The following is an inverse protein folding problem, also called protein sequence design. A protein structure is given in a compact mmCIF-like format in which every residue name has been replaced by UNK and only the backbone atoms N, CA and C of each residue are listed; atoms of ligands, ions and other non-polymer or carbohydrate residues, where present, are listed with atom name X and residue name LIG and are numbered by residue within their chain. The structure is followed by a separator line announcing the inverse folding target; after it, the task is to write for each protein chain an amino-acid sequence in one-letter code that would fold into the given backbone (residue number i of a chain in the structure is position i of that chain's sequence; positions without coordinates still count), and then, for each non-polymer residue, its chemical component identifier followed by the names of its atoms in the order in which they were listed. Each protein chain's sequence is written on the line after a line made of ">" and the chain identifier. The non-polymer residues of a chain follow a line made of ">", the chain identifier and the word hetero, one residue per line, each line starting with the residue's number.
data_IF_338424102177
#
_entry.id   IF_338424102177
#
_cell.length_a   1.000
_cell.length_b   1.000
_cell.length_c   1.000
_cell.angle_alpha   90.00
_cell.angle_beta   90.00
_cell.angle_gamma   90.00
#
_symmetry.space_group_name_H-M   'P 1'
#
loop_
_entity.id
_entity.type
_entity.pdbx_description
1 polymer ?
#
# COMPACT_ATOMS: atom_id res chain seq x y z
N UNK A 1 -26.04 -25.84 -23.46
CA UNK A 1 -25.21 -25.12 -22.59
C UNK A 1 -24.17 -26.12 -21.68
N UNK A 2 -22.66 -25.38 -22.64
CA UNK A 2 -21.54 -26.48 -21.69
C UNK A 2 -21.27 -25.98 -20.58
N UNK A 3 -21.50 -26.27 -19.35
CA UNK A 3 -20.20 -25.45 -18.27
C UNK A 3 -19.11 -26.34 -17.86
N UNK A 4 -18.17 -25.64 -18.43
CA UNK A 4 -16.86 -25.79 -18.21
C UNK A 4 -16.68 -25.43 -16.54
N UNK A 5 -16.68 -27.16 -16.13
CA UNK A 5 -15.97 -27.68 -14.85
C UNK A 5 -14.42 -26.74 -15.30
N UNK A 6 -14.24 -25.66 -14.77
CA UNK A 6 -12.63 -25.47 -14.44
C UNK A 6 -11.88 -26.36 -13.41
N UNK A 7 -11.24 -27.04 -13.00
CA UNK A 7 -10.51 -27.62 -12.35
C UNK A 7 -9.66 -26.64 -11.35
N UNK A 8 -10.37 -27.13 -9.83
CA UNK A 8 -9.81 -26.99 -8.76
C UNK A 8 -8.52 -26.84 -8.67
N UNK A 9 -7.20 -26.27 -9.66
CA UNK A 9 -6.05 -26.16 -9.07
C UNK A 9 -5.96 -25.43 -7.92
N UNK A 10 -5.71 -26.32 -7.05
CA UNK A 10 -6.00 -25.39 -5.18
C UNK A 10 -4.65 -25.00 -4.91
N UNK A 11 -4.36 -23.39 -5.85
CA UNK A 11 -3.62 -22.54 -5.69
C UNK A 11 -4.08 -21.60 -4.28
N UNK A 12 -2.95 -21.05 -3.75
CA UNK A 12 -3.36 -20.22 -2.38
C UNK A 12 -3.57 -19.03 -2.57
N UNK A 13 -4.89 -18.43 -2.29
CA UNK A 13 -5.47 -17.01 -3.13
C UNK A 13 -5.22 -16.31 -1.95
N UNK A 14 -4.48 -15.14 -2.03
CA UNK A 14 -3.75 -14.00 -0.90
C UNK A 14 -5.03 -12.76 -1.55
N UNK A 15 -5.57 -12.18 -0.76
CA UNK A 15 -5.81 -10.94 -0.33
C UNK A 15 -4.80 -9.84 0.00
N UNK A 16 -4.29 -8.81 -1.19
CA UNK A 16 -3.61 -7.47 -0.69
C UNK A 16 -3.94 -6.63 -0.80
N UNK A 17 -4.41 -5.87 -0.29
CA UNK A 17 -5.00 -4.38 0.70
C UNK A 17 -3.80 -3.25 0.18
N UNK A 18 -4.07 -1.82 -0.55
CA UNK A 18 -3.30 -0.90 -0.87
C UNK A 18 -3.84 0.19 0.13
N UNK A 19 -3.82 0.88 1.07
CA UNK A 19 -4.28 2.40 1.72
C UNK A 19 -3.16 3.19 1.20
N UNK A 20 -3.77 4.49 1.55
CA UNK A 20 -2.47 5.49 2.06
C UNK A 20 -3.24 6.70 1.00
N UNK A 21 -3.20 8.21 0.84
CA UNK A 21 -3.55 9.37 0.08
C UNK A 21 -3.40 9.26 -1.12
N UNK A 22 -4.32 10.20 -1.75
CA UNK A 22 -4.19 10.14 -3.38
C UNK A 22 -2.86 10.60 -3.86
N UNK A 23 -2.20 10.37 -4.75
CA UNK A 23 -0.98 10.28 -5.60
C UNK A 23 0.29 10.07 -4.89
N UNK A 24 0.04 8.57 -3.64
CA UNK A 24 1.11 8.66 -2.82
C UNK A 24 1.79 7.30 -3.83
N UNK A 25 1.13 6.89 -5.14
CA UNK A 25 2.06 5.66 -5.78
C UNK A 25 1.38 4.51 -5.40
N UNK A 26 -0.14 4.03 -5.16
CA UNK A 26 -0.53 3.22 -4.93
C UNK A 26 -0.83 1.72 -6.41
N UNK A 27 -1.44 3.22 -7.13
CA UNK A 27 -1.69 2.29 -8.81
C UNK A 27 -0.33 2.07 -9.28
N UNK A 28 0.73 2.52 -9.29
CA UNK A 28 2.10 2.58 -10.15
C UNK A 28 2.49 1.49 -9.66
N UNK A 29 2.67 0.86 -7.45
CA UNK A 29 2.86 0.09 -7.04
C UNK A 29 2.37 -1.50 -7.75
N UNK A 30 0.74 -0.84 -8.01
CA UNK A 30 0.14 -2.17 -8.58
C UNK A 30 0.55 -2.60 -9.54
N UNK A 31 1.15 -1.87 -10.86
CA UNK A 31 1.37 -1.79 -12.27
C UNK A 31 2.69 -2.49 -11.79
N UNK A 32 3.67 -2.11 -10.73
CA UNK A 32 5.32 -2.81 -11.50
C UNK A 32 5.14 -3.79 -10.50
N UNK A 33 4.24 -4.35 -9.60
CA UNK A 33 4.11 -5.88 -9.18
C UNK A 33 3.10 -6.43 -10.12
N UNK A 34 2.49 -5.93 -11.52
CA UNK A 34 2.14 -6.61 -12.62
C UNK A 34 3.19 -7.14 -13.72
N UNK A 35 4.47 -6.46 -13.26
CA UNK A 35 5.38 -6.37 -14.21
C UNK A 35 5.16 -5.45 -15.15
N UNK A 36 4.64 -4.32 -15.36
CA UNK A 36 4.56 -3.67 -16.61
C UNK A 36 5.77 -2.86 -16.03
N UNK A 37 6.75 -2.13 -16.83
CA UNK A 37 7.47 -1.42 -16.84
C UNK A 37 7.26 -0.07 -18.17
N UNK A 38 6.61 -0.06 -18.32
CA UNK A 38 5.66 1.34 -19.46
C UNK A 38 5.85 2.54 -19.34
N UNK A 39 6.70 3.31 -19.64
CA UNK A 39 6.34 4.98 -18.51
C UNK A 39 5.40 5.31 -18.85
N UNK A 40 5.00 5.14 -20.06
CA UNK A 40 3.60 5.30 -20.68
C UNK A 40 2.62 4.85 -19.94
N UNK A 41 2.23 3.66 -19.11
CA UNK A 41 1.81 3.52 -18.55
C UNK A 41 1.28 4.16 -17.28
N UNK A 42 2.53 4.11 -16.18
CA UNK A 42 2.57 5.22 -15.59
C UNK A 42 2.10 6.44 -15.60
N UNK A 43 2.51 7.61 -16.73
CA UNK A 43 1.87 8.52 -17.43
C UNK A 43 0.84 8.80 -17.62
N UNK A 44 -0.24 8.05 -17.90
CA UNK A 44 -1.47 7.77 -18.33
C UNK A 44 -2.28 7.65 -17.04
N UNK A 45 -1.32 7.12 -15.86
CA UNK A 45 -2.86 6.65 -14.82
C UNK A 45 -3.61 8.22 -13.99
N UNK A 46 -4.61 8.03 -14.20
CA UNK A 46 -5.78 9.15 -13.63
C UNK A 46 -6.36 8.37 -12.27
N UNK A 47 -6.65 9.02 -10.83
CA UNK A 47 -6.94 9.20 -9.65
C UNK A 47 -8.16 8.23 -9.54
N UNK A 48 -7.71 6.85 -8.58
CA UNK A 48 -8.20 5.77 -8.70
C UNK A 48 -10.25 6.22 -8.24
N UNK A 49 -10.99 5.80 -8.31
CA UNK A 49 -12.20 6.10 -8.17
C UNK A 49 -12.46 4.98 -7.03
N UNK A 50 -12.90 5.55 -6.10
CA UNK A 50 -13.31 4.17 -4.75
C UNK A 50 -11.95 3.14 -4.55
N UNK A 51 -12.16 2.14 -5.39
CA UNK A 51 -11.13 0.89 -5.01
C UNK A 51 -10.83 0.02 -6.19
N UNK A 52 -10.07 -0.22 -6.96
CA UNK A 52 -9.38 -1.11 -8.10
C UNK A 52 -9.30 -2.45 -7.73
N UNK A 53 -9.89 -3.09 -8.42
CA UNK A 53 -9.55 -4.94 -7.93
C UNK A 53 -8.55 -5.30 -9.01
N UNK A 54 -7.40 -5.97 -8.81
CA UNK A 54 -6.20 -6.31 -9.71
C UNK A 54 -6.03 -7.44 -9.36
N UNK A 55 -6.36 -8.39 -10.42
CA UNK A 55 -5.86 -10.73 -10.42
C UNK A 55 -4.46 -10.36 -10.71
N UNK A 56 -3.88 -11.01 -10.27
CA UNK A 56 -2.33 -11.82 -10.88
C UNK A 56 -2.15 -13.10 -10.33
N UNK A 57 -1.32 -13.79 -10.87
CA UNK A 57 -0.70 -15.25 -10.66
C UNK A 57 0.79 -15.05 -10.45
N UNK A 58 0.91 -15.47 -9.00
CA UNK A 58 2.81 -15.90 -8.96
C UNK A 58 2.94 -17.04 -8.42
N UNK A 59 3.63 -17.94 -9.53
CA UNK A 59 3.89 -19.13 -9.65
C UNK A 59 2.29 -19.82 -9.21
N UNK A 60 1.85 -20.46 -8.03
CA UNK A 60 1.07 -21.41 -8.20
C UNK A 60 -0.04 -20.45 -7.00
N UNK A 61 0.20 -18.94 -6.70
CA UNK A 61 -0.36 -18.44 -5.66
C UNK A 61 -1.31 -17.56 -6.53
N UNK A 62 -2.73 -17.09 -6.36
CA UNK A 62 -3.80 -15.94 -6.65
C UNK A 62 -3.89 -14.98 -6.07
N UNK A 63 -3.08 -13.82 -6.00
CA UNK A 63 -3.20 -12.78 -5.70
C UNK A 63 -4.24 -12.00 -6.28
N UNK A 64 -5.34 -10.99 -5.07
CA UNK A 64 -6.69 -10.62 -5.25
C UNK A 64 -6.12 -9.07 -4.54
N UNK A 65 -5.49 -7.91 -5.47
CA UNK A 65 -4.96 -6.51 -5.18
C UNK A 65 -6.27 -5.65 -5.00
N UNK A 66 -6.32 -5.37 -3.95
CA UNK A 66 -7.44 -3.78 -4.08
C UNK A 66 -6.62 -2.83 -3.71
N UNK A 67 -6.74 -1.96 -4.76
CA UNK A 67 -6.07 -0.28 -4.47
C UNK A 67 -7.17 0.63 -4.75
N UNK A 68 -6.94 1.01 -3.03
CA UNK A 68 -8.50 2.20 -2.67
C UNK A 68 -7.59 3.33 -2.84
N UNK A 69 -9.02 4.30 -3.64
CA UNK A 69 -8.76 5.72 -3.87
C UNK A 69 -8.33 6.81 -2.63
N UNK A 70 -7.21 6.97 -3.05
CA UNK A 70 -6.95 7.62 -1.77
C UNK A 70 -7.32 9.01 -1.49
N UNK A 71 -8.48 10.05 -2.35
CA UNK A 71 -8.93 10.96 -2.49
C UNK A 71 -9.74 11.12 -0.95
N UNK A 72 -9.79 12.51 -0.57
CA UNK A 72 -11.01 12.49 0.81
C UNK A 72 -12.34 11.99 0.33
N UNK A 73 -12.88 12.64 -0.56
CA UNK A 73 -14.01 12.10 -0.77
C UNK A 73 -14.63 10.53 -0.79
N UNK A 74 -13.50 9.94 -0.37
CA UNK A 74 -13.70 8.16 -0.45
C UNK A 74 -13.06 7.72 0.54
N UNK A 75 -12.27 8.44 1.19
CA UNK A 75 -11.66 7.77 2.55
C UNK A 75 -12.49 7.43 3.60
N UNK A 76 -13.46 8.53 3.94
CA UNK A 76 -14.27 8.37 4.48
C UNK A 76 -15.53 7.13 4.53
N UNK A 77 -15.90 6.80 3.12
CA UNK A 77 -16.60 5.55 2.87
C UNK A 77 -15.60 4.60 3.32
N UNK A 78 -14.43 4.49 2.92
CA UNK A 78 -13.43 3.15 2.81
C UNK A 78 -13.68 2.91 4.82
N UNK A 79 -13.65 3.88 5.49
CA UNK A 79 -13.55 3.18 7.32
C UNK A 79 -14.64 2.68 7.54
N UNK A 80 -16.09 3.36 7.04
CA UNK A 80 -17.44 2.91 7.32
C UNK A 80 -17.22 1.28 7.10
N UNK A 81 -16.59 1.00 5.56
CA UNK A 81 -17.11 -0.04 5.02
C UNK A 81 -15.53 -0.98 5.89
N UNK A 82 -14.65 -0.67 6.35
CA UNK A 82 -13.45 -1.16 6.19
C UNK A 82 -13.76 -3.16 6.62
N UNK A 83 -14.19 -3.02 7.33
CA UNK A 83 -14.78 -4.61 7.86
C UNK A 83 -14.97 -5.17 6.96
N UNK A 84 -16.04 -4.68 5.55
CA UNK A 84 -16.36 -5.71 4.44
C UNK A 84 -15.16 -5.93 3.87
N UNK A 85 -14.53 -4.52 3.45
CA UNK A 85 -12.75 -4.97 2.89
C UNK A 85 -11.80 -5.29 3.50
N UNK A 86 -11.65 -5.78 4.91
CA UNK A 86 -10.30 -6.69 5.26
C UNK A 86 -10.89 -7.95 5.71
N UNK A 87 -11.89 -8.54 5.30
CA UNK A 87 -12.08 -9.82 5.60
C UNK A 87 -11.57 -10.80 3.81
N UNK A 88 -10.89 -11.67 4.37
CA UNK A 88 -9.80 -12.51 3.73
C UNK A 88 -8.66 -12.07 3.36
N UNK A 89 -8.51 -10.52 4.36
CA UNK A 89 -7.38 -10.04 3.83
C UNK A 89 -5.79 -10.37 4.21
N UNK A 90 -4.45 -10.71 3.56
CA UNK A 90 -3.79 -11.45 4.13
C UNK A 90 -2.79 -10.74 4.37
N UNK A 91 -2.73 -9.44 3.74
CA UNK A 91 -1.51 -8.01 3.40
C UNK A 91 -2.38 -6.46 3.56
N UNK A 92 -1.68 -6.16 4.46
CA UNK A 92 -1.74 -4.57 3.93
C UNK A 92 -0.52 -3.89 3.79
N UNK A 93 -0.85 -3.02 2.35
CA UNK A 93 0.52 -2.43 2.82
C UNK A 93 -0.21 -0.42 2.48
N UNK A 94 0.24 -0.23 3.62
CA UNK A 94 -0.13 1.34 3.66
C UNK A 94 1.01 2.34 3.15
N UNK A 95 0.78 3.10 1.91
CA UNK A 95 1.77 3.92 1.51
C UNK A 95 1.62 5.52 1.58
N UNK A 96 2.79 5.94 1.71
CA UNK A 96 3.13 7.27 2.23
C UNK A 96 3.89 8.20 1.17
N UNK A 97 3.86 8.94 0.56
CA UNK A 97 4.76 10.04 -0.17
C UNK A 97 5.52 10.43 0.66
N UNK A 98 6.96 10.09 0.37
CA UNK A 98 7.89 11.29 0.95
C UNK A 98 8.04 11.94 0.33
N UNK A 99 7.76 12.65 -0.29
CA UNK A 99 8.16 14.10 -1.30
C UNK A 99 6.69 14.65 -0.88
N UNK A 100 6.05 14.52 -0.57
CA UNK A 100 4.69 15.24 0.06
C UNK A 100 4.69 15.66 1.71
N UNK A 101 5.82 16.16 2.22
CA UNK A 101 5.93 16.45 3.26
C UNK A 101 5.01 17.05 3.96
N UNK A 102 4.16 18.08 3.23
CA UNK A 102 3.14 18.77 3.94
C UNK A 102 2.31 18.21 4.37
N UNK A 103 1.76 16.89 3.29
CA UNK A 103 0.61 16.01 4.01
C UNK A 103 0.93 14.69 4.68
N UNK A 104 2.32 14.74 5.83
CA UNK A 104 2.51 13.58 6.39
C UNK A 104 1.26 13.68 7.42
N UNK A 105 0.86 14.30 7.83
CA UNK A 105 0.15 14.16 9.09
C UNK A 105 -1.69 14.26 8.51
N UNK A 106 -1.73 14.68 7.17
CA UNK A 106 -2.85 13.57 6.89
C UNK A 106 -2.89 12.25 6.52
N UNK A 107 -1.65 12.11 5.96
CA UNK A 107 -0.97 10.83 5.89
C UNK A 107 -1.36 9.84 7.16
N UNK A 108 -0.81 10.18 8.32
CA UNK A 108 -0.34 9.56 9.74
C UNK A 108 -1.72 9.72 10.38
N UNK A 109 -2.64 10.75 10.04
CA UNK A 109 -4.15 10.51 10.63
C UNK A 109 -5.17 10.03 10.19
N UNK A 110 -5.33 9.69 8.44
CA UNK A 110 -5.54 8.16 7.89
C UNK A 110 -5.33 6.58 8.36
N UNK A 111 -3.19 6.71 8.56
CA UNK A 111 -3.13 5.74 8.81
C UNK A 111 -3.25 5.05 10.34
N UNK A 112 -3.52 6.01 11.52
CA UNK A 112 -4.39 5.53 12.35
C UNK A 112 -5.29 5.36 12.41
N UNK A 113 -6.09 6.19 11.50
CA UNK A 113 -7.83 5.47 11.69
C UNK A 113 -7.87 4.02 10.82
N UNK A 114 -7.25 3.84 10.27
CA UNK A 114 -7.03 2.61 9.44
C UNK A 114 -6.65 1.20 10.33
N UNK A 115 -5.58 1.70 10.98
CA UNK A 115 -4.99 1.17 11.94
C UNK A 115 -6.04 0.35 12.91
N UNK A 116 -6.66 1.39 14.00
CA UNK A 116 -7.58 1.47 14.84
C UNK A 116 -8.52 0.73 14.43
N UNK A 117 -9.44 0.67 13.30
CA UNK A 117 -10.44 -0.35 12.78
C UNK A 117 -9.81 -1.49 12.69
N UNK A 118 -8.75 -1.52 12.10
CA UNK A 118 -8.20 -2.69 11.69
C UNK A 118 -7.72 -4.03 12.72
N UNK A 119 -6.92 -3.61 13.46
CA UNK A 119 -5.89 -4.50 14.79
C UNK A 119 -6.92 -4.76 16.00
N UNK A 120 -8.04 -4.01 16.48
CA UNK A 120 -9.04 -4.63 17.63
C UNK A 120 -9.97 -5.88 16.78
N UNK A 121 -9.53 -6.32 15.80
CA UNK A 121 -10.02 -7.60 15.46
C UNK A 121 -9.52 -8.52 14.48
N UNK A 122 -7.97 -8.65 14.11
CA UNK A 122 -7.42 -9.37 13.20
C UNK A 122 -5.76 -8.98 13.65
N UNK A 123 -4.81 -10.09 14.13
CA UNK A 123 -3.72 -10.42 14.14
C UNK A 123 -3.09 -11.10 13.00
N UNK A 124 -3.72 -11.76 12.48
CA UNK A 124 -3.46 -12.71 11.07
C UNK A 124 -2.80 -11.58 9.88
N UNK A 125 -2.94 -10.66 9.85
CA UNK A 125 -2.54 -9.67 8.82
C UNK A 125 -0.77 -9.64 8.71
N UNK A 126 -0.39 -9.68 7.62
CA UNK A 126 1.05 -8.77 7.75
C UNK A 126 1.03 -7.55 7.32
N UNK A 127 1.31 -6.69 7.93
CA UNK A 127 1.17 -4.99 7.68
C UNK A 127 2.86 -4.74 6.92
N UNK A 128 2.95 -3.52 6.20
CA UNK A 128 3.46 -3.15 5.48
C UNK A 128 3.65 -1.62 5.39
N UNK A 129 4.35 -0.87 5.83
CA UNK A 129 4.47 0.44 5.54
C UNK A 129 5.36 0.84 4.33
N UNK A 130 5.26 1.62 3.54
CA UNK A 130 6.29 1.88 2.31
C UNK A 130 6.05 3.43 2.37
N UNK A 131 7.33 3.79 2.77
CA UNK A 131 7.62 5.16 2.77
C UNK A 131 7.88 5.08 1.06
N UNK A 132 7.39 5.37 0.11
CA UNK A 132 7.23 5.22 -1.75
C UNK A 132 7.35 7.01 -2.34
N UNK A 133 8.43 6.41 -3.34
CA UNK A 133 8.53 8.03 -4.19
C UNK A 133 10.40 8.29 -3.36
N UNK A 134 11.12 7.07 -2.87
CA UNK A 134 12.38 7.49 -2.27
C UNK A 134 12.99 7.50 -3.30
N UNK A 135 12.94 8.02 -4.44
CA UNK A 135 13.65 8.29 -5.73
C UNK A 135 15.26 8.69 -5.76
N UNK A 136 15.69 7.68 -6.68
CA UNK A 136 17.57 7.99 -6.58
C UNK A 136 18.23 9.18 -6.75
N UNK A 137 18.39 9.89 -5.23
CA UNK A 137 18.85 11.33 -5.16
C UNK A 137 17.97 12.26 -4.64
N UNK A 138 16.79 11.54 -4.33
CA UNK A 138 16.02 12.46 -2.94
C UNK A 138 16.64 13.19 -2.32
N UNK A 139 17.20 12.92 -1.53
CA UNK A 139 17.85 13.46 -0.39
C UNK A 139 19.06 14.64 -0.91
N UNK A 140 19.34 14.78 -1.93
CA UNK A 140 20.07 15.76 -2.52
C UNK A 140 19.27 17.41 -3.21
N UNK A 141 18.16 16.26 -3.06
CA UNK A 141 17.10 17.60 -3.81
C UNK A 141 16.43 18.03 -2.19
N UNK A 142 16.10 17.24 -1.41
CA UNK A 142 14.43 18.03 -0.66
C UNK A 142 15.59 17.89 0.59
N UNK A 143 15.91 19.62 1.04
CA UNK A 143 16.35 19.76 2.41
C UNK A 143 16.13 18.78 3.45
N UNK A 144 16.61 18.35 4.41
CA UNK A 144 16.20 17.92 5.63
C UNK A 144 15.21 16.10 5.32
N UNK A 145 15.18 15.88 4.18
CA UNK A 145 14.35 14.39 4.08
C UNK A 145 14.54 13.72 5.03
N UNK A 146 15.68 13.04 5.34
CA UNK A 146 16.18 12.29 6.30
C UNK A 146 15.62 12.40 8.09
N UNK A 147 15.76 14.00 7.82
CA UNK A 147 15.28 14.19 9.36
C UNK A 147 14.01 13.94 9.46
N UNK A 148 12.65 14.41 8.54
CA UNK A 148 11.57 14.37 7.92
C UNK A 148 11.30 12.88 7.68
N UNK A 149 11.72 12.13 7.41
CA UNK A 149 11.63 10.49 7.49
C UNK A 149 12.04 10.11 8.84
N UNK A 150 13.22 10.34 9.39
CA UNK A 150 13.15 9.29 10.54
C UNK A 150 11.92 10.26 11.96
N UNK A 151 11.93 11.61 11.98
CA UNK A 151 10.78 11.90 12.85
C UNK A 151 9.68 11.05 11.89
N UNK A 152 8.98 10.91 10.61
CA UNK A 152 7.93 9.87 10.25
C UNK A 152 8.01 8.80 10.68
N UNK A 153 9.29 8.14 10.72
CA UNK A 153 9.28 6.61 11.29
C UNK A 153 8.90 6.70 12.39
N UNK A 154 9.61 7.31 12.97
CA UNK A 154 9.14 7.23 15.08
C UNK A 154 8.20 7.76 15.04
N UNK A 155 7.23 8.38 14.35
CA UNK A 155 5.64 8.56 14.43
C UNK A 155 5.13 7.49 14.22
N UNK A 156 5.14 6.48 12.95
CA UNK A 156 4.87 5.58 12.57
C UNK A 156 5.14 4.47 13.79
N UNK A 157 6.34 4.15 14.53
CA UNK A 157 6.42 3.56 15.60
C UNK A 157 5.71 3.45 16.38
N UNK A 158 5.60 4.86 16.75
CA UNK A 158 4.36 5.35 18.23
C UNK A 158 2.76 5.07 17.98
N UNK A 159 2.35 4.87 16.53
CA UNK A 159 1.09 4.83 16.14
C UNK A 159 0.92 2.92 16.46
N UNK A 160 2.32 2.66 15.59
CA UNK A 160 1.96 0.77 15.89
C UNK A 160 1.91 0.40 16.81
N UNK A 161 0.74 -0.91 17.26
CA UNK A 161 0.58 -1.68 18.81
C UNK A 161 1.97 -2.85 18.40
N UNK A 162 2.78 -2.82 20.15
CA UNK A 162 3.52 -3.40 20.34
C UNK A 162 3.30 -4.67 19.75
N UNK A 163 2.43 -5.38 19.50
CA UNK A 163 1.95 -6.94 19.75
C UNK A 163 2.06 -7.64 18.12
N UNK A 164 1.71 -6.68 17.37
CA UNK A 164 1.50 -6.64 15.99
C UNK A 164 3.14 -6.38 15.21
N UNK A 165 3.47 -7.13 14.62
CA UNK A 165 4.68 -7.36 13.65
C UNK A 165 4.06 -6.56 12.24
N UNK A 166 5.33 -5.46 12.16
CA UNK A 166 5.06 -4.89 10.61
C UNK A 166 6.38 -4.88 10.10
N UNK A 167 6.68 -3.86 9.20
CA UNK A 167 7.90 -3.69 8.71
C UNK A 167 7.83 -2.34 7.77
N UNK A 168 8.67 -1.66 8.05
CA UNK A 168 8.65 0.14 7.26
C UNK A 168 9.73 -0.04 5.91
N UNK A 169 9.61 0.00 5.17
CA UNK A 169 10.19 -0.06 3.24
C UNK A 169 10.35 1.32 3.06
N UNK A 170 11.37 1.97 2.38
CA UNK A 170 11.86 2.76 1.99
C UNK A 170 11.61 2.23 0.03
N UNK A 171 10.83 2.70 -0.73
CA UNK A 171 10.58 2.27 -2.51
C UNK A 171 10.38 3.43 -3.09
N UNK A 172 10.31 2.93 -4.18
CA UNK A 172 10.53 3.62 -5.49
C UNK A 172 9.94 2.44 -6.72
N UNK A 173 9.56 3.30 -7.70
CA UNK A 173 9.09 2.17 -9.04
C UNK A 173 10.48 2.40 -10.08
N UNK A 174 10.97 3.45 -9.75
CA UNK A 174 12.47 3.32 -10.48
C UNK A 174 13.32 2.36 -11.17
N UNK A 175 12.88 1.85 -12.60
CA UNK A 175 13.58 0.48 -13.04
C UNK A 175 13.28 -0.49 -12.79
N UNK A 176 12.96 -0.62 -11.81
CA UNK A 176 12.79 -2.13 -10.80
C UNK A 176 11.79 -1.92 -9.96
N UNK A 177 11.35 -2.23 -9.01
CA UNK A 177 10.84 -2.06 -7.78
C UNK A 177 11.41 -2.54 -6.63
N UNK A 178 12.21 -1.33 -6.07
CA UNK A 178 13.05 -1.41 -4.77
C UNK A 178 12.40 -1.53 -4.06
N UNK A 179 13.12 -2.39 -2.97
CA UNK A 179 12.23 -2.37 -1.55
C UNK A 179 13.30 -2.28 -0.49
N UNK A 180 14.33 -1.39 -0.04
CA UNK A 180 15.09 -1.12 0.89
C UNK A 180 14.59 -1.31 2.33
N UNK A 181 14.74 -2.34 3.38
CA UNK A 181 14.52 -2.82 4.12
C UNK A 181 15.04 -1.37 5.31
N UNK A 182 14.48 -0.73 6.37
CA UNK A 182 14.82 0.95 6.72
C UNK A 182 15.06 -0.17 8.16
N UNK A 183 16.87 -0.64 7.96
CA UNK A 183 17.38 -1.49 9.32
C UNK A 183 17.48 0.02 10.20
N UNK A 184 17.59 -0.64 11.66
CA UNK A 184 17.58 0.43 12.81
C UNK A 184 18.66 0.09 13.54
#
# INVERSE_FOLDING_TARGET
>A
MQTNNFGNNGGELRKLILFGLDNAGKTSIVLTLKGDKSLLSYYSLSPTKDHKITNMEIGNTQINIWDFGGQEAYRDNHLKKINEYIEGTSKIIYVIDVQDYKRYEKALAYFQRVLELIIDHRTDIDFSIFLHKYDPNIESRVPNLNVKIKELIETIKGIMPKDIDYRIFKTTIHTTFEKIPVFL
#
